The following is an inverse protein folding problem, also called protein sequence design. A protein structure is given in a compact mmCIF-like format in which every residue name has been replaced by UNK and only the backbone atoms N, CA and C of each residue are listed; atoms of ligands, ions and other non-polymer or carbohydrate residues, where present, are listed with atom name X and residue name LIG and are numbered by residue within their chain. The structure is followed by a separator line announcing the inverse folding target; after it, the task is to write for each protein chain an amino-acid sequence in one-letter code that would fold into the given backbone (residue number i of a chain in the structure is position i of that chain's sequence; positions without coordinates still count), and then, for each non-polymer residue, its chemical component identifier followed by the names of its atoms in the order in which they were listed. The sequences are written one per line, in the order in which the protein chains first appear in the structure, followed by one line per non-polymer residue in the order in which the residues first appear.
data_IF_774024892419
#
_entry.id   IF_774024892419
#
_cell.length_a   1.000
_cell.length_b   1.000
_cell.length_c   1.000
_cell.angle_alpha   90.00
_cell.angle_beta   90.00
_cell.angle_gamma   90.00
#
_symmetry.space_group_name_H-M   'P 1'
#
loop_
_entity.id
_entity.type
_entity.pdbx_description
1 polymer ?
#
# COMPACT_ATOMS: atom_id res chain seq x y z
N UNK A 1 -11.02 16.80 23.10
CA UNK A 1 -10.69 15.83 23.88
C UNK A 1 -10.27 14.71 22.97
N UNK A 2 -8.80 14.87 22.74
CA UNK A 2 -7.91 14.27 21.90
C UNK A 2 -7.88 12.29 22.79
N UNK A 3 -8.08 11.52 22.26
CA UNK A 3 -8.13 9.86 22.74
C UNK A 3 -7.16 9.55 22.09
N UNK A 4 -6.03 8.91 22.67
CA UNK A 4 -4.58 8.53 22.37
C UNK A 4 -5.45 7.12 21.97
N UNK A 5 -5.29 6.32 21.05
CA UNK A 5 -5.15 4.91 20.81
C UNK A 5 -4.43 3.97 20.26
N UNK A 6 -3.55 3.18 20.49
CA UNK A 6 -2.54 2.42 19.63
C UNK A 6 -3.51 1.80 18.85
N UNK A 7 -3.66 1.51 17.74
CA UNK A 7 -4.16 0.36 16.71
C UNK A 7 -3.03 -0.53 16.74
N UNK A 8 -3.00 -1.83 16.78
CA UNK A 8 -2.15 -3.05 17.10
C UNK A 8 -1.66 -3.32 15.84
N UNK A 9 -0.57 -3.57 15.05
CA UNK A 9 0.53 -3.63 13.82
C UNK A 9 -0.28 -4.52 13.20
N UNK A 10 -0.08 -3.05 12.24
CA UNK A 10 -0.66 -3.18 10.83
C UNK A 10 0.07 -4.41 10.10
N UNK A 11 1.43 -5.06 10.03
CA UNK A 11 2.18 -5.93 9.87
C UNK A 11 3.25 -6.05 10.56
N UNK A 12 4.36 -6.44 10.46
CA UNK A 12 5.71 -7.01 10.98
C UNK A 12 6.76 -6.08 10.89
N UNK A 13 7.19 -4.88 11.87
CA UNK A 13 8.07 -4.04 12.14
C UNK A 13 9.36 -4.76 11.69
N UNK A 14 9.71 -3.26 11.24
CA UNK A 14 11.48 -4.17 10.72
C UNK A 14 12.40 -2.39 10.57
N UNK A 15 13.51 -2.27 10.14
CA UNK A 15 14.11 -1.12 10.16
C UNK A 15 13.83 -0.15 9.08
N UNK A 16 13.22 -0.30 8.12
CA UNK A 16 12.16 0.68 7.00
C UNK A 16 10.60 -0.15 6.93
N UNK A 17 10.53 -0.97 8.34
CA UNK A 17 9.25 -1.41 8.13
C UNK A 17 7.83 -1.38 9.22
N UNK A 18 6.43 -2.36 8.85
CA UNK A 18 5.25 -1.54 9.81
C UNK A 18 4.29 -0.90 8.53
N UNK A 19 3.68 -0.19 9.32
CA UNK A 19 2.58 0.84 8.49
C UNK A 19 3.99 2.47 8.14
N UNK A 20 4.00 2.60 7.43
CA UNK A 20 4.82 4.07 7.12
C UNK A 20 3.86 4.71 5.78
N UNK A 21 4.54 6.00 5.98
CA UNK A 21 4.88 7.31 5.35
C UNK A 21 3.20 7.91 5.30
N UNK A 22 2.03 6.86 4.77
CA UNK A 22 0.63 7.84 5.13
C UNK A 22 -0.10 6.33 5.15
N UNK A 23 -1.26 6.76 5.66
CA UNK A 23 -2.58 5.87 5.90
C UNK A 23 -3.80 7.17 5.08
N UNK A 24 -4.95 6.25 4.85
CA UNK A 24 -6.04 6.73 4.37
C UNK A 24 -6.58 6.64 5.11
N UNK A 25 -8.43 7.37 5.50
CA UNK A 25 -9.63 6.50 6.07
C UNK A 25 -10.60 6.89 5.16
N UNK A 26 -11.37 6.00 4.97
CA UNK A 26 -13.17 6.20 5.23
C UNK A 26 -13.64 6.50 6.66
N UNK A 27 -15.32 6.54 6.78
CA UNK A 27 -15.84 6.94 8.11
C UNK A 27 -16.03 5.58 9.14
N UNK A 28 -15.05 4.30 8.69
CA UNK A 28 -15.50 3.35 9.32
C UNK A 28 -13.85 2.90 9.52
N UNK A 29 -13.55 3.15 8.88
CA UNK A 29 -11.84 2.04 8.19
C UNK A 29 -10.51 2.96 8.10
N UNK A 30 -9.62 2.05 8.75
CA UNK A 30 -8.15 2.80 8.70
C UNK A 30 -7.63 2.02 7.58
N UNK A 31 -6.73 2.60 6.16
CA UNK A 31 -5.77 1.82 5.38
C UNK A 31 -4.58 2.14 5.33
N UNK A 32 -3.73 1.14 5.30
CA UNK A 32 -2.12 1.59 5.18
C UNK A 32 -1.59 0.29 4.58
N UNK A 33 -0.54 0.72 4.27
CA UNK A 33 0.49 -0.13 3.91
C UNK A 33 1.06 -0.92 4.71
N UNK A 34 1.64 -2.57 4.96
CA UNK A 34 2.29 -3.35 5.19
C UNK A 34 4.07 -3.56 4.74
N UNK A 35 4.83 -2.50 4.93
CA UNK A 35 6.33 -2.89 4.76
C UNK A 35 6.82 -3.87 5.46
N UNK A 36 7.18 -5.11 4.55
CA UNK A 36 7.91 -6.43 5.62
C UNK A 36 9.85 -6.33 4.71
N UNK A 37 10.26 -5.38 5.42
CA UNK A 37 11.54 -4.66 4.90
C UNK A 37 12.16 -5.91 5.40
N UNK A 38 12.40 -6.61 6.11
CA UNK A 38 13.41 -7.98 6.59
C UNK A 38 12.68 -9.27 6.33
N UNK A 39 11.13 -9.37 5.27
CA UNK A 39 10.98 -10.72 4.64
C UNK A 39 10.55 -11.54 6.14
N UNK A 40 9.44 -10.89 7.28
CA UNK A 40 9.65 -11.67 8.57
C UNK A 40 8.30 -12.87 7.94
N UNK A 41 8.08 -13.70 8.45
CA UNK A 41 6.81 -14.65 8.18
C UNK A 41 5.55 -13.73 8.99
N UNK A 42 4.63 -13.03 8.21
CA UNK A 42 3.01 -12.62 8.63
C UNK A 42 2.26 -13.04 7.86
N UNK A 43 1.28 -13.72 8.86
CA UNK A 43 -0.19 -14.03 8.74
C UNK A 43 -1.04 -13.25 8.54
N UNK A 44 -1.59 -13.18 6.50
CA UNK A 44 -3.02 -12.24 6.83
C UNK A 44 -4.00 -13.00 7.31
N UNK A 45 -5.03 -11.73 7.51
CA UNK A 45 -6.00 -12.22 8.02
C UNK A 45 -7.42 -11.38 7.02
N UNK A 46 -8.35 -12.11 6.59
CA UNK A 46 -9.16 -13.57 7.03
C UNK A 46 -7.98 -14.62 6.56
N UNK A 47 -7.61 -15.01 5.71
CA UNK A 47 -6.95 -16.05 5.07
C UNK A 47 -6.21 -16.95 5.57
N UNK A 48 -5.35 -16.31 6.72
CA UNK A 48 -4.09 -17.01 7.57
C UNK A 48 -3.16 -17.68 6.66
N UNK A 49 -3.21 -17.13 5.51
CA UNK A 49 -2.13 -17.47 4.43
C UNK A 49 -0.77 -16.45 5.03
N UNK A 50 0.41 -16.80 5.05
CA UNK A 50 1.74 -16.80 5.15
C UNK A 50 2.53 -16.51 4.44
N UNK A 51 2.86 -14.94 4.71
CA UNK A 51 3.64 -14.36 3.23
C UNK A 51 4.81 -13.77 3.88
N UNK A 52 6.06 -13.54 3.41
CA UNK A 52 6.93 -12.21 3.33
C UNK A 52 6.98 -11.82 2.61
N UNK A 53 6.12 -11.01 2.01
CA UNK A 53 6.27 -10.09 1.04
C UNK A 53 5.89 -8.30 1.61
N UNK A 54 5.91 -7.41 1.16
CA UNK A 54 5.09 -6.11 1.48
C UNK A 54 3.56 -6.53 1.44
N UNK A 55 2.91 -5.32 1.50
CA UNK A 55 0.97 -5.38 1.60
C UNK A 55 0.46 -4.22 1.64
N UNK A 56 -1.07 -4.14 1.76
CA UNK A 56 -2.08 -3.16 2.96
C UNK A 56 -3.10 -4.13 3.28
N UNK A 57 -3.28 -3.39 4.64
CA UNK A 57 -4.50 -3.39 5.53
C UNK A 57 -5.59 -2.19 5.49
N UNK A 58 -6.42 -3.02 6.08
CA UNK A 58 -7.59 -2.15 6.55
C UNK A 58 -8.20 -2.93 8.02
N UNK A 59 -7.87 -2.12 8.96
CA UNK A 59 -8.60 -1.54 9.98
C UNK A 59 -9.76 -1.10 10.58
N UNK A 60 -10.08 -1.60 11.24
CA UNK A 60 -11.37 -0.82 11.79
C UNK A 60 -10.84 0.57 12.49
N UNK A 61 -11.35 1.49 12.51
CA UNK A 61 -10.87 2.72 13.05
C UNK A 61 -10.82 3.16 14.07
N UNK A 62 -12.19 2.52 15.17
CA UNK A 62 -12.36 2.73 16.46
C UNK A 62 -11.56 1.84 16.94
N UNK A 63 -11.33 -0.01 16.45
CA UNK A 63 -10.42 -1.04 17.59
C UNK A 63 -9.49 -1.13 17.11
N UNK A 64 -8.89 -0.79 15.62
CA UNK A 64 -7.57 -1.48 15.34
C UNK A 64 -7.73 -2.44 15.25
N UNK A 65 -9.10 -3.29 14.93
CA UNK A 65 -9.37 -4.48 14.27
C UNK A 65 -9.05 -4.80 13.14
N UNK A 66 -8.27 -6.01 12.42
CA UNK A 66 -7.69 -5.86 10.78
C UNK A 66 -8.99 -6.59 10.47
N UNK A 67 -9.46 -6.16 9.30
CA UNK A 67 -11.27 -6.44 8.62
C UNK A 67 -10.00 -7.44 7.36
N UNK A 68 -9.40 -7.10 6.77
CA UNK A 68 -8.85 -7.05 5.64
C UNK A 68 -6.91 -7.09 5.58
N UNK A 69 -6.54 -8.07 5.23
CA UNK A 69 -4.92 -7.83 4.85
C UNK A 69 -4.36 -8.53 3.68
N UNK A 70 -3.81 -7.72 2.54
CA UNK A 70 -4.04 -8.64 1.35
C UNK A 70 -2.12 -8.46 1.07
N UNK A 71 -1.47 -9.32 0.48
CA UNK A 71 0.11 -9.44 0.63
C UNK A 71 0.20 -8.41 -0.94
N UNK A 72 1.16 -8.01 -1.01
CA UNK A 72 1.40 -7.77 -2.58
C UNK A 72 1.69 -8.93 -3.50
N UNK A 73 0.90 -8.67 -4.79
CA UNK A 73 0.66 -9.69 -5.66
C UNK A 73 2.47 -9.54 -6.42
N UNK A 74 2.57 -8.78 -6.57
CA UNK A 74 4.59 -8.26 -7.36
C UNK A 74 5.09 -8.81 -6.68
N UNK A 75 5.08 -9.24 -5.11
CA UNK A 75 5.93 -9.86 -4.15
C UNK A 75 7.46 -8.70 -4.10
N UNK A 76 6.50 -7.53 -3.66
CA UNK A 76 7.67 -6.42 -3.49
C UNK A 76 7.23 -5.92 -2.30
N UNK A 77 8.25 -4.69 -1.86
CA UNK A 77 7.06 -3.46 -0.64
C UNK A 77 6.30 -2.93 -1.47
N UNK A 78 6.07 -1.98 -0.13
CA UNK A 78 4.56 -1.35 -0.87
C UNK A 78 4.62 -0.17 0.10
N UNK A 79 6.25 0.91 0.18
CA UNK A 79 6.47 1.88 1.13
C UNK A 79 5.20 3.03 0.56
N UNK A 80 5.15 3.18 -0.20
CA UNK A 80 3.98 4.36 -0.84
C UNK A 80 2.78 4.31 -0.36
N UNK A 81 2.26 5.98 0.09
CA UNK A 81 1.23 5.74 0.91
C UNK A 81 0.13 5.19 -0.12
N UNK A 82 -1.15 5.59 1.04
CA UNK A 82 -2.52 4.91 0.55
C UNK A 82 -3.27 5.47 0.62
N UNK A 83 -3.99 5.43 -0.91
CA UNK A 83 -5.36 6.69 -1.19
C UNK A 83 -6.79 5.84 -1.04
N UNK A 84 -8.08 6.64 -1.09
CA UNK A 84 -8.98 6.00 -0.67
C UNK A 84 -10.27 6.36 -0.91
N UNK A 85 -10.66 6.31 -2.14
CA UNK A 85 -12.11 7.09 -2.90
C UNK A 85 -13.45 6.55 -3.15
N UNK A 86 -14.51 6.52 -2.93
CA UNK A 86 -15.44 5.79 -3.07
C UNK A 86 -15.74 4.08 -2.80
N UNK A 87 -14.81 3.98 -1.59
CA UNK A 87 -14.68 2.64 -1.25
C UNK A 87 -13.58 1.49 -2.16
N UNK A 88 -12.73 2.43 -2.72
CA UNK A 88 -12.06 1.62 -3.23
C UNK A 88 -10.73 2.00 -3.28
N UNK A 89 -9.63 1.18 -2.31
CA UNK A 89 -8.19 1.77 -2.37
C UNK A 89 -7.25 1.78 -2.79
N UNK A 90 -6.59 2.73 -3.56
CA UNK A 90 -5.97 2.82 -4.72
C UNK A 90 -3.92 2.86 -3.73
N UNK A 91 -3.12 1.88 -4.85
CA UNK A 91 -2.09 1.52 -3.81
C UNK A 91 -0.73 1.34 -4.86
N UNK A 92 0.38 2.05 -4.84
CA UNK A 92 1.29 1.55 -5.54
C UNK A 92 2.32 0.16 -5.35
N UNK A 93 2.87 -0.68 -6.08
CA UNK A 93 4.22 -1.76 -5.80
C UNK A 93 5.29 -0.94 -5.68
N UNK A 94 6.53 -1.19 -5.09
CA UNK A 94 7.66 -1.06 -5.33
C UNK A 94 8.22 -1.88 -6.17
N UNK A 95 7.99 -2.77 -6.81
CA UNK A 95 8.29 -3.75 -7.86
C UNK A 95 8.97 -2.72 -9.23
N UNK A 96 9.55 -3.36 -9.59
CA UNK A 96 10.11 -3.07 -11.00
C UNK A 96 9.68 -2.84 -12.13
N UNK A 97 8.13 -3.15 -11.96
CA UNK A 97 7.18 -3.51 -13.07
C UNK A 97 6.26 -1.73 -12.87
N UNK A 98 6.05 -1.47 -11.23
CA UNK A 98 5.59 -0.46 -10.58
C UNK A 98 3.83 -0.79 -10.41
N UNK A 99 3.55 -2.08 -10.43
CA UNK A 99 1.95 -2.26 -10.59
C UNK A 99 1.23 -1.49 -9.60
N UNK A 100 0.36 -0.67 -10.34
CA UNK A 100 -0.82 -0.04 -9.22
C UNK A 100 -2.09 -0.49 -8.82
N UNK A 101 -2.54 -1.07 -8.04
CA UNK A 101 -3.64 -1.86 -7.64
C UNK A 101 -4.86 -1.01 -7.39
N UNK A 102 -5.96 -1.37 -7.96
CA UNK A 102 -7.46 -0.66 -6.94
C UNK A 102 -7.89 -1.53 -6.13
N UNK A 103 -8.32 -1.57 -5.17
CA UNK A 103 -8.58 -2.54 -4.33
C UNK A 103 -9.88 -2.47 -3.20
N UNK A 104 -11.01 -3.01 -3.71
CA UNK A 104 -12.11 -3.39 -2.94
C UNK A 104 -12.25 -2.92 -1.07
N UNK A 105 -11.98 -1.93 -0.60
CA UNK A 105 -11.80 -1.43 0.88
C UNK A 105 -12.73 -2.01 1.47
N UNK A 106 -13.74 -2.69 1.26
CA UNK A 106 -14.87 -3.98 2.34
C UNK A 106 -14.22 -5.05 1.96
N UNK A 107 -13.30 -5.45 1.20
CA UNK A 107 -12.93 -7.13 1.41
C UNK A 107 -11.78 -7.32 0.84
N UNK A 108 -10.49 -6.36 0.45
CA UNK A 108 -9.63 -6.43 0.18
C UNK A 108 -9.30 -7.22 -1.42
N UNK A 109 -10.46 -7.40 -2.16
CA UNK A 109 -10.72 -7.77 -3.49
C UNK A 109 -9.96 -7.23 -4.80
N UNK A 110 -8.83 -7.51 -5.53
CA UNK A 110 -8.09 -6.58 -6.19
C UNK A 110 -9.53 -6.22 -7.43
N UNK A 111 -9.92 -5.38 -7.38
CA UNK A 111 -10.83 -4.66 -8.74
C UNK A 111 -9.94 -4.69 -10.27
N UNK A 112 -8.88 -4.09 -10.07
CA UNK A 112 -7.86 -3.86 -11.55
C UNK A 112 -6.47 -3.98 -11.20
N UNK A 113 -5.89 -4.11 -11.77
CA UNK A 113 -4.47 -3.73 -11.81
C UNK A 113 -3.80 -2.98 -12.77
N UNK A 114 -2.45 -2.13 -13.16
CA UNK A 114 -1.75 -1.86 -14.20
C UNK A 114 0.02 -2.12 -13.78
N UNK A 115 0.44 -2.06 -14.39
CA UNK A 115 1.92 -2.38 -14.69
C UNK A 115 2.37 -0.66 -15.82
N UNK A 116 2.89 -0.20 -14.95
CA UNK A 116 3.56 1.41 -15.25
C UNK A 116 4.52 1.45 -16.01
N UNK A 117 5.23 0.11 -15.61
CA UNK A 117 6.56 -0.30 -16.23
C UNK A 117 7.78 0.55 -15.37
N UNK A 118 7.75 0.95 -14.12
CA UNK A 118 9.15 1.40 -13.37
C UNK A 118 8.08 1.26 -11.96
N UNK A 119 8.90 1.41 -10.65
CA UNK A 119 8.46 1.59 -9.34
C UNK A 119 7.51 2.66 -9.06
N UNK A 120 6.71 2.43 -8.85
CA UNK A 120 5.80 3.30 -7.98
C UNK A 120 6.29 3.29 -6.62
N UNK A 121 6.03 4.63 -6.04
CA UNK A 121 6.94 4.53 -4.55
C UNK A 121 5.84 6.20 -3.72
N UNK A 122 5.27 7.03 -4.87
CA UNK A 122 5.26 8.22 -4.42
C UNK A 122 3.46 7.72 -4.24
N UNK A 123 2.80 8.46 -3.41
CA UNK A 123 1.44 8.80 -3.24
C UNK A 123 0.31 8.91 -4.62
N UNK A 124 -0.98 8.67 -4.37
CA UNK A 124 -1.94 8.82 -5.18
C UNK A 124 -2.90 9.44 -5.10
N UNK A 125 -2.86 10.83 -6.08
CA UNK A 125 -3.49 11.86 -6.02
C UNK A 125 -5.19 11.61 -6.43
N UNK A 126 -6.32 12.14 -5.79
CA UNK A 126 -7.42 11.83 -6.52
C UNK A 126 -8.34 12.98 -6.48
N UNK A 127 -8.84 13.16 -7.91
CA UNK A 127 -8.99 14.95 -7.92
C UNK A 127 -10.84 14.43 -9.70
N UNK A 128 -11.78 14.78 -9.42
CA UNK A 128 -12.29 14.76 -10.67
C UNK A 128 -12.69 13.55 -11.30
N UNK A 129 -12.92 12.17 -10.66
CA UNK A 129 -13.21 11.00 -10.98
C UNK A 129 -11.42 10.29 -11.42
N UNK A 130 -10.37 11.18 -11.71
CA UNK A 130 -9.19 10.18 -12.16
C UNK A 130 -8.31 10.53 -10.80
N UNK A 131 -7.62 9.43 -10.91
CA UNK A 131 -6.32 9.20 -9.74
C UNK A 131 -4.73 9.77 -10.45
N UNK A 132 -4.34 10.62 -9.97
CA UNK A 132 -2.35 10.82 -10.44
C UNK A 132 -1.64 10.34 -9.45
N UNK A 133 -0.62 10.01 -10.61
CA UNK A 133 0.89 8.83 -9.79
C UNK A 133 2.22 8.95 -11.00
N UNK A 134 2.82 9.41 -10.25
CA UNK A 134 4.67 9.14 -10.74
C UNK A 134 5.28 8.01 -10.35
N UNK A 135 6.11 7.30 -11.76
CA UNK A 135 6.85 6.53 -11.31
C UNK A 135 8.38 6.54 -11.32
N UNK A 136 8.67 7.91 -11.41
CA UNK A 136 10.01 9.16 -11.40
C UNK A 136 10.58 8.69 -9.78
N UNK A 137 10.48 7.87 -9.34
CA UNK A 137 11.53 7.55 -8.13
C UNK A 137 12.41 7.05 -8.37
N UNK A 138 13.22 7.91 -8.63
CA UNK A 138 15.05 7.39 -8.26
C UNK A 138 15.53 8.45 -7.10
N UNK A 139 15.71 7.64 -5.87
CA UNK A 139 16.68 8.42 -5.09
C UNK A 139 17.92 7.10 -4.89
N UNK A 140 19.21 7.80 -4.49
CA UNK A 140 20.19 7.00 -3.92
C UNK A 140 20.15 5.96 -2.89
N UNK A 141 18.93 5.53 -2.88
CA UNK A 141 18.70 4.40 -2.00
C UNK A 141 18.61 3.34 -2.70
N UNK A 142 18.44 3.57 -4.03
CA UNK A 142 17.92 2.28 -5.41
C UNK A 142 19.41 1.53 -5.38
N UNK A 143 20.39 2.31 -5.21
CA UNK A 143 21.98 1.30 -5.32
C UNK A 143 22.31 1.25 -3.62
N UNK A 144 21.21 1.05 -2.40
CA UNK A 144 21.04 0.94 -0.99
C UNK A 144 20.28 -0.27 -0.97
N UNK A 145 18.95 0.01 -1.33
CA UNK A 145 17.84 -1.02 -1.27
C UNK A 145 17.65 -2.13 -2.41
N UNK A 146 18.53 -1.93 -3.59
CA UNK A 146 18.40 -2.63 -4.95
C UNK A 146 16.97 -3.11 -5.09
N UNK A 147 16.68 -2.84 -6.55
CA UNK A 147 15.38 -3.49 -6.94
C UNK A 147 14.20 -2.12 -7.47
N UNK A 148 14.69 -0.96 -7.33
CA UNK A 148 13.70 0.20 -7.80
C UNK A 148 14.46 0.51 -9.06
N UNK A 149 13.54 0.96 -9.70
CA UNK A 149 13.66 1.34 -11.18
C UNK A 149 13.40 2.87 -11.16
N UNK A 150 13.85 4.01 -12.09
CA UNK A 150 13.06 4.81 -12.14
C UNK A 150 12.47 5.07 -13.80
N UNK A 151 11.29 5.54 -13.27
CA UNK A 151 10.42 5.95 -14.90
C UNK A 151 10.91 7.84 -14.21
N UNK A 152 9.86 7.99 -15.74
CA UNK A 152 9.67 9.72 -16.01
C UNK A 152 8.44 10.01 -16.18
N UNK A 153 7.67 9.23 -16.32
CA UNK A 153 6.29 9.38 -16.10
C UNK A 153 5.00 9.80 -15.21
N UNK A 154 4.43 10.45 -15.33
CA UNK A 154 2.99 10.81 -14.67
C UNK A 154 1.86 10.33 -15.18
N UNK A 155 0.38 9.52 -14.41
CA UNK A 155 -0.09 8.76 -15.08
C UNK A 155 -1.46 9.22 -14.62
N UNK A 156 -2.48 8.99 -15.56
CA UNK A 156 -3.61 9.28 -14.73
C UNK A 156 -4.65 8.40 -15.43
N UNK A 157 -5.61 7.68 -14.71
CA UNK A 157 -6.40 6.80 -14.62
C UNK A 157 -7.82 7.48 -14.45
N UNK A 158 -9.43 7.73 -15.09
CA UNK A 158 -10.09 8.39 -14.88
C UNK A 158 -10.94 7.11 -15.08
N UNK A 159 -12.26 7.61 -14.66
CA UNK A 159 -13.93 6.76 -15.04
C UNK A 159 -14.28 8.23 -15.91
#
# INVERSE_FOLDING_TARGET
MLLFFVLKEAGPGGVAGGGTWGAATDTERVYTNIVNSNGKNFTLKPSNKITKTGGWVAMEAKSGKILWSLENPSNATTNGPVSVANGIVFVGSANVNGTVYAINGKNGEILWSHETGSTVYGGISISNGCIYFGNGYTLGLATVIGGLTGGTSLFSFCV
#
